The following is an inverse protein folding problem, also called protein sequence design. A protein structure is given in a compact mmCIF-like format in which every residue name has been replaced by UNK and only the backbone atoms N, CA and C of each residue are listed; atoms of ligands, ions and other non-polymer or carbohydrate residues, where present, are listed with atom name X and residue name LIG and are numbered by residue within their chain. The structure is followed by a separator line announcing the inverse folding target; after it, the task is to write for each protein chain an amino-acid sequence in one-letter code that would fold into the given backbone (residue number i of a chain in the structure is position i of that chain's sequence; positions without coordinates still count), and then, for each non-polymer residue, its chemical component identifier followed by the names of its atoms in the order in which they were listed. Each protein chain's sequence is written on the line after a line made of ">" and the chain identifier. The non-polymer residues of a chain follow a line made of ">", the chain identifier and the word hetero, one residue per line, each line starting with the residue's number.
data_IF_320240139966
#
_entry.id   IF_320240139966
#
_cell.length_a   1.000
_cell.length_b   1.000
_cell.length_c   1.000
_cell.angle_alpha   90.00
_cell.angle_beta   90.00
_cell.angle_gamma   90.00
#
_symmetry.space_group_name_H-M   'P 1'
#
loop_
_entity.id
_entity.type
_entity.pdbx_description
1 polymer ?
#
# COMPACT_ATOMS: atom_id res chain seq x y z
N UNK A 1 -6.10 16.76 -12.35
CA UNK A 1 -5.38 16.58 -11.32
C UNK A 1 -4.47 14.81 -11.20
N UNK A 2 -3.01 15.13 -10.73
CA UNK A 2 -2.28 14.21 -10.35
C UNK A 2 -2.81 13.72 -8.80
N UNK A 3 -2.38 11.94 -8.68
CA UNK A 3 -2.55 11.51 -7.42
C UNK A 3 -1.34 10.90 -7.52
N UNK A 4 -0.63 10.95 -6.36
CA UNK A 4 0.85 10.35 -5.94
C UNK A 4 0.31 8.68 -6.22
N UNK A 5 1.87 8.69 -6.92
CA UNK A 5 1.93 7.22 -7.07
C UNK A 5 0.70 6.54 -8.34
N UNK A 6 0.08 7.58 -9.11
CA UNK A 6 -0.82 6.93 -10.07
C UNK A 6 -0.45 7.93 -11.48
N UNK A 7 -0.49 7.08 -12.15
CA UNK A 7 0.10 7.42 -13.89
C UNK A 7 -0.88 8.60 -14.52
N UNK A 8 -2.26 8.05 -14.05
CA UNK A 8 -2.99 8.62 -15.25
C UNK A 8 -3.78 10.18 -14.21
N UNK A 9 -4.04 11.27 -15.26
CA UNK A 9 -4.18 12.80 -14.55
C UNK A 9 -6.22 12.77 -14.87
N UNK A 10 -6.68 13.03 -13.61
CA UNK A 10 -8.09 13.01 -13.00
C UNK A 10 -8.90 14.04 -13.41
N UNK A 11 -10.11 14.49 -13.94
CA UNK A 11 -10.98 15.82 -13.66
C UNK A 11 -11.24 15.75 -12.43
N UNK A 12 -11.28 17.06 -11.97
CA UNK A 12 -11.86 17.58 -10.42
C UNK A 12 -13.22 18.17 -10.76
N UNK A 13 -13.82 18.88 -9.94
CA UNK A 13 -14.92 19.34 -10.20
C UNK A 13 -14.59 20.17 -9.01
N UNK A 14 -14.08 22.07 -8.82
CA UNK A 14 -13.68 22.44 -7.42
C UNK A 14 -12.28 22.94 -6.99
N UNK A 15 -11.62 23.44 -6.42
CA UNK A 15 -10.10 24.17 -6.59
C UNK A 15 -9.61 23.13 -6.11
N UNK A 16 -8.24 22.67 -6.87
CA UNK A 16 -7.54 21.41 -6.54
C UNK A 16 -6.61 21.69 -5.51
N UNK A 17 -6.75 20.00 -5.09
CA UNK A 17 -5.44 20.31 -3.66
C UNK A 17 -4.49 20.03 -4.30
N UNK A 18 -3.47 21.26 -4.26
CA UNK A 18 -2.40 21.67 -4.58
C UNK A 18 -1.31 22.65 -4.33
N UNK A 19 -0.30 22.43 -3.80
CA UNK A 19 0.97 23.75 -3.34
C UNK A 19 0.28 23.87 -2.13
N UNK A 20 -0.31 24.71 -1.68
CA UNK A 20 -0.21 25.12 -0.53
C UNK A 20 -1.84 25.59 0.17
N UNK A 21 -2.89 24.68 -1.16
CA UNK A 21 -4.59 24.76 -0.79
C UNK A 21 -4.36 22.85 0.03
N UNK A 22 -4.74 22.91 1.20
CA UNK A 22 -4.94 21.98 2.42
C UNK A 22 -6.52 21.33 2.10
N UNK A 23 -7.52 21.84 1.83
CA UNK A 23 -9.16 22.24 1.64
C UNK A 23 -9.66 21.80 -0.28
N UNK A 24 -8.70 21.04 -0.89
CA UNK A 24 -9.35 21.13 -1.78
C UNK A 24 -9.39 19.85 -2.65
N UNK A 25 -10.13 19.77 -3.64
CA UNK A 25 -10.92 18.60 -4.18
C UNK A 25 -9.91 17.87 -4.76
N UNK A 26 -10.09 16.26 -4.50
CA UNK A 26 -9.33 14.95 -4.93
C UNK A 26 -10.43 14.20 -5.99
N UNK A 27 -9.86 13.45 -6.84
CA UNK A 27 -9.85 12.59 -7.68
C UNK A 27 -11.15 11.52 -6.86
N UNK A 28 -12.76 11.31 -7.31
CA UNK A 28 -13.59 10.36 -6.65
C UNK A 28 -12.75 9.25 -7.01
N UNK A 29 -13.72 8.36 -6.92
CA UNK A 29 -13.44 7.13 -7.10
C UNK A 29 -13.84 6.51 -8.89
N UNK A 30 -12.37 5.93 -9.31
CA UNK A 30 -12.06 5.63 -11.17
C UNK A 30 -11.33 4.78 -11.28
N UNK A 31 -12.51 3.47 -12.05
CA UNK A 31 -11.91 2.70 -13.12
C UNK A 31 -10.56 2.69 -13.76
N UNK A 32 -10.17 2.02 -13.93
CA UNK A 32 -9.29 1.06 -13.43
C UNK A 32 -8.20 1.33 -12.26
N UNK A 33 -7.52 2.86 -12.30
CA UNK A 33 -6.70 2.77 -11.28
C UNK A 33 -6.91 3.71 -10.12
N UNK A 34 -7.65 3.70 -9.63
CA UNK A 34 -8.47 4.74 -8.42
C UNK A 34 -9.73 4.42 -7.79
N UNK A 35 -9.88 3.03 -7.97
CA UNK A 35 -11.00 2.36 -7.59
C UNK A 35 -11.54 2.90 -6.12
N UNK A 36 -11.57 3.47 -5.15
CA UNK A 36 -11.49 4.31 -3.92
C UNK A 36 -11.79 6.04 -4.09
N UNK A 37 -10.97 5.99 -5.06
CA UNK A 37 -10.33 8.04 -4.84
C UNK A 37 -9.42 8.30 -4.70
N UNK A 38 -9.23 9.04 -4.01
CA UNK A 38 -8.45 10.38 -3.36
C UNK A 38 -8.68 11.07 -2.71
N UNK A 39 -7.55 11.40 -1.52
CA UNK A 39 -7.52 12.31 -0.34
C UNK A 39 -6.80 13.94 -0.67
N UNK A 40 -7.18 14.77 -0.09
CA UNK A 40 -6.16 16.16 0.04
C UNK A 40 -5.04 15.45 1.07
N UNK A 41 -3.78 15.13 0.53
CA UNK A 41 -2.73 15.60 2.13
C UNK A 41 -1.23 16.43 1.25
N UNK A 42 -0.62 15.70 2.24
CA UNK A 42 1.01 16.20 2.04
C UNK A 42 1.86 15.20 1.01
N UNK A 43 2.54 15.46 -0.10
CA UNK A 43 2.87 14.70 -0.98
C UNK A 43 4.36 14.25 -0.52
N UNK A 44 5.14 13.61 -0.85
CA UNK A 44 6.84 13.64 -1.14
C UNK A 44 7.86 14.67 -1.00
N UNK A 45 7.00 15.40 -1.54
CA UNK A 45 7.72 17.05 -2.07
C UNK A 45 7.31 17.83 -0.92
N UNK A 46 6.74 17.59 0.12
CA UNK A 46 5.87 18.58 1.42
C UNK A 46 5.16 19.37 1.11
N UNK A 47 4.32 19.38 0.16
CA UNK A 47 2.96 20.32 -0.64
C UNK A 47 1.73 19.73 -0.44
N UNK A 48 1.01 20.18 -0.81
CA UNK A 48 -0.51 19.47 -0.93
C UNK A 48 -0.78 19.21 -1.97
N UNK A 49 -1.19 18.13 -2.14
CA UNK A 49 -1.46 17.33 -3.58
C UNK A 49 -2.56 15.98 -3.25
N UNK A 50 -2.94 15.12 -3.95
CA UNK A 50 -3.97 14.54 -3.95
C UNK A 50 -3.59 12.80 -3.67
N UNK A 51 -3.73 12.18 -2.75
CA UNK A 51 -3.11 10.47 -2.80
C UNK A 51 -4.40 9.62 -2.77
N UNK A 52 -4.30 8.72 -3.00
CA UNK A 52 -5.27 7.43 -3.02
C UNK A 52 -5.56 7.17 -2.27
N UNK A 53 -7.15 6.94 -1.84
CA UNK A 53 -7.69 6.77 -0.99
C UNK A 53 -7.02 5.36 -0.58
N UNK A 54 -6.76 4.75 -0.42
CA UNK A 54 -6.12 2.76 0.15
C UNK A 54 -8.17 3.09 1.19
N UNK A 55 -8.85 1.98 1.02
CA UNK A 55 -9.68 1.62 1.89
C UNK A 55 -9.51 1.70 3.08
N UNK A 56 -10.06 1.29 3.77
CA UNK A 56 -10.37 1.60 5.51
C UNK A 56 -9.47 1.25 6.34
N UNK A 57 -8.67 -0.19 5.36
CA UNK A 57 -8.32 -1.36 6.08
C UNK A 57 -6.74 -1.17 5.75
N UNK A 58 -6.30 0.06 4.82
CA UNK A 58 -4.59 0.44 4.75
C UNK A 58 -4.47 1.46 5.48
N UNK A 59 -4.58 1.84 7.10
CA UNK A 59 -3.64 2.80 7.02
C UNK A 59 -2.25 2.79 6.85
N UNK A 60 -1.91 4.11 6.28
CA UNK A 60 -0.70 5.30 5.87
C UNK A 60 0.27 4.02 5.59
N UNK A 61 1.13 4.29 4.52
CA UNK A 61 2.34 4.29 4.15
C UNK A 61 3.22 5.66 4.60
N UNK A 62 3.45 4.84 6.68
CA UNK A 62 3.68 6.01 7.13
C UNK A 62 2.93 5.59 8.92
N UNK A 63 3.77 4.10 9.14
CA UNK A 63 3.69 3.72 10.94
C UNK A 63 2.17 2.86 10.45
N UNK A 64 2.61 1.24 10.37
CA UNK A 64 2.11 0.65 11.06
C UNK A 64 2.26 0.91 12.41
N UNK A 65 1.20 1.15 13.55
CA UNK A 65 1.59 0.68 14.87
C UNK A 65 2.37 -0.42 15.31
N UNK A 66 3.06 -0.69 16.02
CA UNK A 66 3.93 -1.97 16.38
C UNK A 66 2.59 -2.74 16.81
N UNK A 67 1.44 -2.24 17.37
CA UNK A 67 0.48 -2.68 17.71
C UNK A 67 -0.58 -3.48 16.96
N UNK A 68 -0.33 -3.13 15.67
CA UNK A 68 -1.08 -3.50 14.30
C UNK A 68 -0.32 -4.56 13.66
N UNK A 69 0.48 -4.83 13.60
CA UNK A 69 1.13 -5.90 12.85
C UNK A 69 1.21 -7.08 13.81
N UNK A 70 1.22 -8.42 13.06
CA UNK A 70 0.80 -9.71 13.70
C UNK A 70 2.64 -9.93 14.31
N UNK A 71 2.33 -10.30 15.63
CA UNK A 71 3.18 -10.65 16.49
C UNK A 71 4.29 -11.85 15.90
N UNK A 72 5.50 -11.64 15.11
CA UNK A 72 6.07 -12.98 13.84
C UNK A 72 7.13 -13.55 15.39
N UNK A 73 7.07 -12.90 16.20
CA UNK A 73 8.11 -13.50 17.79
C UNK A 73 8.08 -15.04 17.93
N UNK A 74 8.82 -15.48 17.39
CA UNK A 74 8.55 -16.99 17.64
C UNK A 74 8.21 -18.04 16.59
N UNK A 75 7.33 -17.33 15.63
CA UNK A 75 6.66 -17.67 14.67
C UNK A 75 7.32 -18.57 13.44
N UNK A 76 6.71 -20.24 13.93
CA UNK A 76 8.07 -20.83 12.43
C UNK A 76 7.89 -20.81 11.58
N UNK A 77 7.15 -19.47 10.90
CA UNK A 77 6.93 -19.03 9.22
C UNK A 77 8.31 -17.68 9.19
N UNK A 78 8.23 -17.47 10.48
CA UNK A 78 9.35 -16.14 10.12
C UNK A 78 9.61 -15.36 11.42
N UNK A 79 10.19 -14.25 11.71
CA UNK A 79 10.08 -13.16 12.61
C UNK A 79 9.91 -11.93 12.13
N UNK A 80 9.73 -11.88 11.09
CA UNK A 80 9.43 -10.53 10.24
C UNK A 80 7.92 -10.55 9.84
N UNK A 81 7.67 -9.24 9.78
CA UNK A 81 5.76 -9.01 8.83
C UNK A 81 5.82 -8.46 7.68
N UNK A 82 5.31 -9.03 7.19
CA UNK A 82 5.32 -8.70 5.17
C UNK A 82 3.64 -8.54 4.98
N UNK A 83 3.89 -7.84 4.25
CA UNK A 83 2.46 -7.91 3.50
C UNK A 83 1.81 -8.37 2.28
N UNK A 84 0.79 -9.21 1.91
CA UNK A 84 0.21 -9.80 0.86
C UNK A 84 -0.68 -9.02 -0.17
N UNK A 85 -0.43 -8.85 -1.05
CA UNK A 85 -1.55 -7.96 -2.01
C UNK A 85 -2.80 -8.37 -1.70
N UNK A 86 -3.53 -8.26 -1.48
CA UNK A 86 -4.80 -8.29 -1.68
C UNK A 86 -5.57 -9.45 -0.04
N UNK A 87 -4.59 -9.47 0.62
CA UNK A 87 -5.04 -10.23 1.63
C UNK A 87 -4.52 -9.95 3.29
N UNK A 88 -3.68 -9.12 3.14
CA UNK A 88 -3.33 -8.29 4.52
C UNK A 88 -1.42 -8.84 4.98
N UNK A 89 -1.09 -8.72 6.03
CA UNK A 89 0.24 -8.71 6.80
C UNK A 89 0.29 -10.46 7.69
N UNK A 90 1.49 -11.04 7.22
CA UNK A 90 1.47 -12.22 7.54
C UNK A 90 2.87 -11.80 8.03
N UNK A 91 4.02 -13.42 8.85
CA UNK A 91 5.10 -13.29 9.23
C UNK A 91 5.80 -14.41 7.93
N UNK A 92 6.73 -13.98 7.76
CA UNK A 92 7.92 -14.43 7.04
C UNK A 92 9.41 -14.57 7.32
N UNK A 93 10.34 -15.40 7.00
CA UNK A 93 11.38 -15.38 6.99
C UNK A 93 12.09 -13.87 6.47
N UNK A 94 13.68 -13.67 7.56
CA UNK A 94 14.27 -12.74 6.48
C UNK A 94 15.15 -13.44 5.87
N UNK A 95 15.68 -12.74 4.79
CA UNK A 95 15.50 -11.50 4.10
C UNK A 95 13.79 -11.43 3.48
N UNK A 96 13.01 -10.19 4.14
CA UNK A 96 11.56 -10.59 3.63
C UNK A 96 11.65 -9.86 2.16
N UNK A 97 10.68 -10.26 1.06
CA UNK A 97 10.06 -9.39 -0.20
C UNK A 97 9.44 -8.38 -0.16
N UNK A 98 10.73 -7.01 -0.32
CA UNK A 98 9.76 -5.67 -0.46
C UNK A 98 10.36 -4.84 -1.31
N UNK A 99 10.19 -3.81 -1.65
CA UNK A 99 10.41 -2.32 -2.53
C UNK A 99 11.35 -3.42 -3.73
N UNK A 100 12.58 -3.25 -3.38
CA UNK A 100 13.76 -3.57 -4.40
C UNK A 100 14.25 -5.24 -3.72
N UNK A 101 13.92 -5.92 -2.73
CA UNK A 101 14.58 -7.02 -2.51
C UNK A 101 14.06 -8.11 -2.67
N UNK A 102 14.86 -9.07 -3.44
CA UNK A 102 13.66 -10.20 -3.97
C UNK A 102 13.87 -11.66 -2.04
N UNK A 103 13.10 -11.59 -1.44
CA UNK A 103 13.08 -12.33 0.00
C UNK A 103 11.86 -12.97 -0.32
N UNK A 104 11.86 -13.97 0.73
CA UNK A 104 10.79 -14.95 1.59
C UNK A 104 9.54 -14.16 1.69
N UNK A 105 8.61 -14.71 1.02
CA UNK A 105 7.08 -14.49 1.28
C UNK A 105 6.45 -15.44 2.36
N UNK A 106 5.18 -15.03 2.65
CA UNK A 106 4.63 -16.26 3.51
C UNK A 106 4.08 -17.21 3.09
N UNK A 107 4.42 -18.33 3.53
CA UNK A 107 3.92 -20.09 3.29
C UNK A 107 2.93 -20.16 3.61
N UNK A 108 1.57 -21.01 3.76
CA UNK A 108 0.72 -21.27 3.75
C UNK A 108 0.49 -21.02 5.43
N UNK A 109 -0.41 -20.01 6.02
CA UNK A 109 -0.75 -19.82 7.14
C UNK A 109 -2.54 -20.07 7.40
N UNK A 110 -2.54 -20.15 9.00
CA UNK A 110 -4.23 -19.80 9.26
C UNK A 110 -4.74 -18.40 8.27
N UNK A 111 -5.07 -18.07 7.27
CA UNK A 111 -5.95 -16.90 6.77
C UNK A 111 -4.96 -16.56 5.26
N UNK A 112 -4.07 -17.54 4.78
CA UNK A 112 -3.47 -17.59 3.57
C UNK A 112 -3.85 -19.03 3.24
N UNK A 113 -4.57 -19.35 1.97
CA UNK A 113 -4.62 -20.53 1.57
C UNK A 113 -3.84 -21.05 1.05
N UNK A 114 -3.27 -20.07 0.54
CA UNK A 114 -1.60 -20.49 -0.87
C UNK A 114 -0.65 -20.09 -0.05
N UNK A 115 0.58 -20.44 -0.60
CA UNK A 115 2.08 -19.79 -0.39
C UNK A 115 1.95 -18.62 -0.77
N UNK A 116 2.10 -17.51 -0.83
CA UNK A 116 2.83 -16.70 -1.79
C UNK A 116 3.93 -16.29 -2.10
N UNK A 117 4.22 -15.48 -3.18
CA UNK A 117 5.38 -15.25 -3.85
C UNK A 117 5.66 -14.45 -4.14
N UNK A 118 7.10 -13.72 -4.16
CA UNK A 118 7.95 -12.69 -4.28
C UNK A 118 7.48 -12.26 -6.47
N UNK A 119 6.92 -11.34 -6.44
CA UNK A 119 6.65 -10.51 -7.64
C UNK A 119 6.15 -9.14 -7.97
N UNK A 120 6.50 -8.93 -8.71
CA UNK A 120 6.48 -7.57 -8.82
C UNK A 120 5.10 -7.50 -8.97
N UNK A 121 4.87 -6.11 -7.86
CA UNK A 121 3.57 -5.27 -7.36
C UNK A 121 3.28 -3.64 -8.20
N UNK A 122 2.29 -3.64 -9.01
CA UNK A 122 2.21 -2.09 -9.31
C UNK A 122 2.68 -1.48 -8.35
N UNK A 123 3.51 -0.22 -8.71
CA UNK A 123 3.70 -0.39 -10.11
C UNK A 123 5.56 -0.22 -9.89
N UNK A 124 5.91 -1.50 -10.21
CA UNK A 124 7.44 -2.34 -10.39
C UNK A 124 8.12 -2.21 -8.83
N UNK A 125 7.39 -2.83 -7.81
CA UNK A 125 8.15 -2.63 -6.82
C UNK A 125 8.16 -4.77 -6.49
N UNK A 126 9.14 -4.79 -6.02
CA UNK A 126 8.63 -6.20 -5.33
C UNK A 126 7.52 -6.87 -3.75
N UNK A 127 7.04 -7.42 -3.97
CA UNK A 127 5.91 -7.65 -3.00
C UNK A 127 5.69 -9.32 -3.08
N UNK A 128 5.13 -9.26 -2.03
CA UNK A 128 4.09 -10.99 -1.80
C UNK A 128 2.83 -10.82 -2.27
N UNK A 129 2.70 -11.68 -3.44
CA UNK A 129 1.48 -11.70 -4.09
C UNK A 129 1.00 -13.03 -4.19
N UNK A 130 -0.38 -13.27 -4.12
CA UNK A 130 -0.97 -14.85 -3.66
C UNK A 130 -0.12 -15.15 -5.79
N UNK A 131 -0.27 -16.63 -5.85
CA UNK A 131 0.38 -17.63 -6.71
C UNK A 131 -0.74 -17.23 -7.81
#
# INVERSE_FOLDING_TARGET
>A
MSVEGVATIYCVSGKPCAGNVSDGVCPGPQQPDLPYGSVCGLVRTNVYGCKPYLDAAHTKVGEVSAADLPNCLGNPAGSMPVSVVGQGTFCAASPICVGNQRGNCPDKLSGLPLASKCDYVRPGVLGCVMP
#
